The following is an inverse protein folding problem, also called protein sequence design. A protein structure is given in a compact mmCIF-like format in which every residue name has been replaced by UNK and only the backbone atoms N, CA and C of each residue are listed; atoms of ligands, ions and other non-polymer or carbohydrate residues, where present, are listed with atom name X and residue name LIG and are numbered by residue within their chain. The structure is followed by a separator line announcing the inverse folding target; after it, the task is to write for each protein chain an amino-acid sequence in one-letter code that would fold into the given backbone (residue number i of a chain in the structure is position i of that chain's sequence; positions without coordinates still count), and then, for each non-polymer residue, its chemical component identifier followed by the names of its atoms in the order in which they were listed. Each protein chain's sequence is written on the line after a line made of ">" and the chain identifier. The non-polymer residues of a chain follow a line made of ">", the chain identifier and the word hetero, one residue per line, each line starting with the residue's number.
data_IF_559482933191
#
_entry.id   IF_559482933191
#
_cell.length_a   1.000
_cell.length_b   1.000
_cell.length_c   1.000
_cell.angle_alpha   90.00
_cell.angle_beta   90.00
_cell.angle_gamma   90.00
#
_symmetry.space_group_name_H-M   'P 1'
#
loop_
_entity.id
_entity.type
_entity.pdbx_description
1 polymer ?
#
# COMPACT_ATOMS: atom_id res chain seq x y z
N UNK A 1 62.22 18.02 24.23
CA UNK A 1 60.73 16.94 24.31
C UNK A 1 59.65 17.76 23.23
N UNK A 2 59.29 16.81 22.55
CA UNK A 2 58.39 17.66 20.80
C UNK A 2 57.02 16.76 21.08
N UNK A 3 56.45 17.43 21.63
CA UNK A 3 54.82 16.51 21.20
C UNK A 3 55.10 17.15 19.44
N UNK A 4 54.63 16.07 19.34
CA UNK A 4 53.92 15.70 17.47
C UNK A 4 52.38 15.93 18.02
N UNK A 5 51.89 16.81 17.82
CA UNK A 5 50.50 16.48 17.55
C UNK A 5 49.95 15.29 16.82
N UNK A 6 49.53 14.32 16.71
CA UNK A 6 49.14 12.96 15.83
C UNK A 6 47.75 13.95 15.27
N UNK A 7 47.62 14.63 14.63
CA UNK A 7 46.39 14.85 13.47
C UNK A 7 45.76 13.70 12.86
N UNK A 8 45.21 12.60 13.45
CA UNK A 8 44.25 11.80 12.68
C UNK A 8 43.71 12.62 11.29
N UNK A 9 43.84 12.40 10.32
CA UNK A 9 43.16 12.85 9.40
C UNK A 9 41.07 12.38 9.17
N UNK A 10 40.82 13.53 9.84
CA UNK A 10 39.11 13.24 9.87
C UNK A 10 38.96 12.99 8.10
N UNK A 11 38.42 12.15 8.04
CA UNK A 11 37.99 11.23 7.21
C UNK A 11 37.03 12.20 6.81
N UNK A 12 37.05 12.82 5.71
CA UNK A 12 35.61 13.69 4.91
C UNK A 12 34.36 12.64 4.60
N UNK A 13 33.61 11.98 5.77
CA UNK A 13 32.31 11.46 4.85
C UNK A 13 31.68 12.59 3.78
N UNK A 14 31.88 13.37 3.42
CA UNK A 14 31.44 14.13 2.32
C UNK A 14 31.96 13.92 1.21
N UNK A 15 30.95 13.13 0.92
CA UNK A 15 30.84 12.61 -0.67
C UNK A 15 31.14 11.35 -0.96
N UNK A 16 30.73 10.37 -0.66
CA UNK A 16 30.46 9.04 -0.57
C UNK A 16 29.17 9.45 -1.97
N UNK A 17 29.50 9.81 -3.49
CA UNK A 17 27.99 10.02 -4.30
C UNK A 17 27.37 8.63 -4.14
N UNK A 18 26.29 9.21 -3.42
CA UNK A 18 25.12 7.85 -3.71
C UNK A 18 25.21 6.45 -4.58
N UNK A 19 25.86 5.60 -3.96
CA UNK A 19 26.10 4.30 -5.05
C UNK A 19 24.88 3.73 -6.16
N UNK A 20 23.74 4.59 -5.52
CA UNK A 20 22.84 3.85 -7.02
C UNK A 20 21.68 5.13 -6.84
N UNK A 21 21.35 5.54 -7.70
CA UNK A 21 20.29 6.44 -8.33
C UNK A 21 18.78 6.05 -7.32
N UNK A 22 18.38 7.03 -6.50
CA UNK A 22 17.00 7.29 -5.63
C UNK A 22 16.41 7.49 -6.60
N UNK A 23 15.89 7.26 -7.63
CA UNK A 23 14.84 8.27 -8.82
C UNK A 23 13.16 7.21 -8.50
N UNK A 24 13.38 5.79 -8.23
CA UNK A 24 12.33 5.04 -7.66
C UNK A 24 11.90 5.44 -6.77
N UNK A 25 13.07 5.21 -5.35
CA UNK A 25 12.62 5.71 -4.29
C UNK A 25 11.68 7.17 -4.56
N UNK A 26 12.23 8.04 -4.82
CA UNK A 26 11.30 9.37 -4.90
C UNK A 26 9.97 9.33 -5.58
N UNK A 27 10.05 8.89 -6.58
CA UNK A 27 8.91 8.41 -7.18
C UNK A 27 7.93 7.58 -6.25
N UNK A 28 8.16 6.68 -5.79
CA UNK A 28 7.70 5.68 -4.71
C UNK A 28 6.49 7.08 -3.80
N UNK A 29 7.77 7.56 -2.78
CA UNK A 29 7.35 8.46 -1.95
C UNK A 29 6.20 9.57 -2.24
N UNK A 30 6.70 10.20 -3.35
CA UNK A 30 6.10 11.23 -3.94
C UNK A 30 4.95 11.54 -4.61
N UNK A 31 4.56 10.35 -5.46
CA UNK A 31 3.68 9.88 -6.15
C UNK A 31 2.68 8.61 -5.91
N UNK A 32 3.29 7.56 -5.80
CA UNK A 32 2.62 6.34 -6.13
C UNK A 32 2.20 5.93 -4.72
N UNK A 33 2.87 6.26 -3.23
CA UNK A 33 2.30 6.27 -2.11
C UNK A 33 1.34 6.99 -1.91
N UNK A 34 1.52 8.15 -2.42
CA UNK A 34 0.24 9.57 -1.69
C UNK A 34 -1.21 8.78 -2.68
N UNK A 35 -1.10 8.67 -4.53
CA UNK A 35 -2.37 8.22 -5.07
C UNK A 35 -2.85 6.70 -4.50
N UNK A 36 -1.91 5.68 -3.73
CA UNK A 36 -2.50 4.54 -3.21
C UNK A 36 -3.34 5.06 -1.69
N UNK A 37 -3.12 6.03 -1.35
CA UNK A 37 -3.70 6.53 -0.08
C UNK A 37 -5.04 7.31 -0.65
N UNK A 38 -4.80 8.18 -1.41
CA UNK A 38 -5.76 9.02 -1.98
C UNK A 38 -6.79 8.16 -2.51
N UNK A 39 -6.55 6.78 -3.34
CA UNK A 39 -7.26 5.99 -3.62
C UNK A 39 -8.64 5.02 -2.65
N UNK A 40 -7.48 4.76 -1.54
CA UNK A 40 -8.40 4.27 -0.80
C UNK A 40 -9.16 4.86 0.02
N UNK A 41 -8.62 6.22 0.17
CA UNK A 41 -9.70 7.01 0.89
C UNK A 41 -11.19 7.38 -0.10
N UNK A 42 -10.80 7.60 -1.24
CA UNK A 42 -11.78 7.46 -2.59
C UNK A 42 -12.90 6.18 -2.72
N UNK A 43 -11.78 5.03 -2.31
CA UNK A 43 -12.65 3.80 -2.25
C UNK A 43 -13.35 3.55 -0.79
N UNK A 44 -12.99 4.37 0.27
CA UNK A 44 -13.84 4.43 1.55
C UNK A 44 -15.12 5.09 1.26
N UNK A 45 -15.14 5.92 0.72
CA UNK A 45 -16.22 7.30 0.31
C UNK A 45 -17.06 6.54 -0.24
N UNK A 46 -16.68 5.95 -1.41
CA UNK A 46 -17.69 5.27 -2.57
C UNK A 46 -18.16 3.85 -1.48
N UNK A 47 -17.81 3.12 -0.61
CA UNK A 47 -18.41 1.73 -0.41
C UNK A 47 -19.19 2.63 1.04
N UNK A 48 -18.83 3.43 1.88
CA UNK A 48 -20.01 3.70 3.27
C UNK A 48 -20.92 4.66 2.41
N UNK A 49 -21.05 5.66 0.87
CA UNK A 49 -22.27 6.16 0.41
C UNK A 49 -22.64 5.10 -0.36
N UNK A 50 -22.64 4.20 -0.54
CA UNK A 50 -23.30 3.56 -1.42
C UNK A 50 -23.00 3.67 -3.02
N UNK A 51 -22.43 4.99 -3.29
CA UNK A 51 -22.42 5.79 -4.53
C UNK A 51 -21.99 4.49 -5.94
N UNK A 52 -21.63 3.74 -5.44
CA UNK A 52 -21.14 2.68 -6.26
C UNK A 52 -22.41 1.22 -6.56
N UNK A 53 -23.64 1.94 -6.09
CA UNK A 53 -24.68 1.36 -6.55
C UNK A 53 -25.77 2.67 -7.27
N UNK A 54 -25.12 3.22 -8.00
CA UNK A 54 -25.56 4.16 -9.08
C UNK A 54 -26.92 4.87 -8.97
N UNK A 55 -26.82 5.16 -7.01
CA UNK A 55 -28.53 5.87 -7.09
C UNK A 55 -29.47 4.95 -6.42
N UNK A 56 -29.66 3.43 -6.77
CA UNK A 56 -30.06 2.62 -5.99
C UNK A 56 -29.95 2.00 -5.01
N UNK A 57 -29.08 2.78 -4.13
CA UNK A 57 -28.91 2.23 -2.56
C UNK A 57 -29.22 1.99 -1.14
N UNK A 58 -30.43 3.01 -1.87
CA UNK A 58 -31.08 2.55 -0.43
C UNK A 58 -32.06 0.92 -1.34
N UNK A 59 -32.62 1.10 -2.04
CA UNK A 59 -33.34 0.36 -2.86
C UNK A 59 -32.51 -0.84 -2.35
N UNK A 60 -31.18 -1.27 -2.69
CA UNK A 60 -29.88 -2.51 -2.34
C UNK A 60 -30.41 -2.67 -0.77
N UNK A 61 -29.72 -1.45 -0.10
CA UNK A 61 -29.98 -2.08 1.38
C UNK A 61 -31.24 -2.10 1.96
N UNK A 62 -32.36 -2.23 1.44
CA UNK A 62 -34.25 -2.55 1.59
C UNK A 62 -34.00 -4.12 1.47
N UNK A 63 -33.68 -4.53 0.42
CA UNK A 63 -33.78 -5.51 -0.23
C UNK A 63 -32.53 -6.27 0.62
N UNK A 64 -31.15 -5.96 0.70
CA UNK A 64 -30.13 -6.89 1.77
C UNK A 64 -29.12 -5.86 2.89
N UNK A 65 -30.54 -6.07 3.69
CA UNK A 65 -29.66 -5.32 4.89
C UNK A 65 -28.40 -5.68 5.37
N UNK A 66 -27.58 -6.72 5.13
CA UNK A 66 -26.44 -7.08 5.93
C UNK A 66 -25.37 -7.46 4.73
N UNK A 67 -25.44 -6.61 3.62
CA UNK A 67 -24.82 -5.76 2.53
C UNK A 67 -24.00 -4.20 2.73
N UNK A 68 -25.28 -3.02 3.57
CA UNK A 68 -24.50 -2.64 4.17
C UNK A 68 -23.36 -2.69 5.29
N UNK A 69 -23.45 -4.03 5.83
CA UNK A 69 -22.79 -4.24 7.20
C UNK A 69 -21.24 -4.31 6.28
N UNK A 70 -21.55 -5.08 5.27
CA UNK A 70 -20.03 -5.67 5.06
C UNK A 70 -19.63 -4.36 4.21
N UNK A 71 -20.61 -3.34 3.58
CA UNK A 71 -20.11 -2.53 3.05
C UNK A 71 -19.69 -1.24 4.24
N UNK A 72 -19.82 -1.46 4.98
CA UNK A 72 -18.98 -0.37 6.63
C UNK A 72 -17.90 -1.27 6.42
N UNK A 73 -17.59 -2.80 6.88
CA UNK A 73 -16.56 -3.57 7.39
C UNK A 73 -15.43 -3.06 6.25
N UNK A 74 -15.84 -3.21 4.92
CA UNK A 74 -14.79 -2.00 4.20
C UNK A 74 -14.09 -0.92 3.65
N UNK A 75 -15.59 -0.57 3.94
CA UNK A 75 -15.16 1.24 4.41
C UNK A 75 -13.95 1.42 5.43
N UNK A 76 -14.16 0.72 6.65
CA UNK A 76 -13.15 0.64 7.91
C UNK A 76 -11.74 -0.03 7.16
N UNK A 77 -11.86 -0.92 6.72
CA UNK A 77 -10.60 -1.56 5.94
C UNK A 77 -10.07 -0.32 4.81
N UNK A 78 -10.49 -0.27 3.98
CA UNK A 78 -10.10 1.16 3.51
C UNK A 78 -9.56 1.97 3.93
N UNK A 79 -9.85 2.40 4.98
CA UNK A 79 -9.50 3.80 6.09
C UNK A 79 -8.25 3.00 7.06
N UNK A 80 -8.32 2.32 7.12
CA UNK A 80 -6.92 1.29 7.55
C UNK A 80 -5.87 1.57 6.68
N UNK A 81 -6.31 0.69 5.17
CA UNK A 81 -5.49 0.82 4.04
C UNK A 81 -4.52 2.41 4.00
N UNK A 82 -5.35 3.53 4.18
CA UNK A 82 -4.57 4.70 4.26
C UNK A 82 -3.79 5.17 5.13
N UNK A 83 -4.36 5.07 6.32
CA UNK A 83 -3.11 4.66 7.27
C UNK A 83 -1.81 4.29 7.36
N UNK A 84 -2.07 2.86 6.85
CA UNK A 84 -0.71 1.88 6.46
C UNK A 84 -0.08 2.52 5.16
N UNK A 85 -0.61 2.95 4.33
CA UNK A 85 -0.01 3.98 3.24
C UNK A 85 0.79 5.21 3.72
N UNK A 86 0.11 6.07 4.56
CA UNK A 86 0.66 7.10 5.19
C UNK A 86 2.07 6.88 6.14
N UNK A 87 1.60 5.90 6.95
CA UNK A 87 2.65 5.20 7.55
C UNK A 87 3.97 4.97 6.80
N UNK A 88 4.07 3.88 5.77
CA UNK A 88 5.10 3.11 4.81
C UNK A 88 5.47 4.32 4.19
N UNK A 89 5.30 5.17 3.90
CA UNK A 89 5.40 6.55 3.11
C UNK A 89 6.56 7.10 4.15
N UNK A 90 6.08 7.34 5.88
CA UNK A 90 6.99 8.40 6.46
C UNK A 90 8.15 7.23 6.63
N UNK A 91 8.14 5.83 6.95
CA UNK A 91 8.89 5.30 7.00
C UNK A 91 10.31 5.23 6.27
N UNK A 92 9.65 5.53 4.97
CA UNK A 92 10.28 5.13 3.40
C UNK A 92 11.54 7.02 3.57
N UNK A 93 10.28 7.79 3.66
CA UNK A 93 11.15 8.93 3.87
C UNK A 93 12.10 9.14 4.61
N UNK A 94 11.81 8.52 5.80
CA UNK A 94 12.69 8.70 6.67
C UNK A 94 14.07 7.83 6.94
N UNK A 95 14.16 7.11 5.84
CA UNK A 95 15.12 5.91 5.54
C UNK A 95 14.76 5.12 7.14
N UNK A 96 14.11 4.72 7.20
CA UNK A 96 13.19 4.02 8.71
C UNK A 96 14.04 2.55 8.52
N UNK A 97 14.84 1.22 9.28
CA UNK A 97 15.09 0.73 9.62
C UNK A 97 13.56 -0.64 9.30
N UNK A 98 13.69 -1.34 8.52
CA UNK A 98 12.34 -2.27 7.90
C UNK A 98 11.13 -1.49 7.07
N UNK A 99 11.52 -0.34 7.04
CA UNK A 99 10.22 0.47 5.51
C UNK A 99 10.05 -0.82 4.91
N UNK A 100 11.31 -1.25 3.96
CA UNK A 100 10.62 -1.82 2.86
C UNK A 100 9.59 -3.09 3.13
N UNK A 101 9.43 -3.52 4.75
CA UNK A 101 8.58 -4.43 4.95
C UNK A 101 7.20 -3.85 5.29
N UNK A 102 7.47 -2.80 5.49
CA UNK A 102 6.03 -1.92 5.89
C UNK A 102 5.48 -1.75 4.03
N UNK A 103 6.36 -1.26 3.23
CA UNK A 103 5.92 -1.26 1.87
C UNK A 103 5.37 -2.62 1.35
N UNK A 104 6.21 -3.57 1.52
CA UNK A 104 5.16 -5.14 1.73
C UNK A 104 4.35 -5.24 2.11
N UNK A 105 4.11 -5.08 3.52
CA UNK A 105 2.95 -5.32 3.92
C UNK A 105 1.91 -4.36 3.79
N UNK A 106 2.06 -3.45 3.13
CA UNK A 106 0.66 -2.61 2.48
C UNK A 106 0.59 -3.52 0.94
N UNK A 107 1.61 -4.23 -0.14
CA UNK A 107 1.16 -4.56 -1.49
C UNK A 107 0.30 -5.78 -1.15
N UNK A 108 0.51 -6.72 0.41
CA UNK A 108 0.08 -7.72 1.02
C UNK A 108 -1.40 -7.17 1.48
N UNK A 109 -1.50 -6.37 2.18
CA UNK A 109 -3.21 -5.89 2.74
C UNK A 109 -3.95 -5.47 1.18
N UNK A 110 -3.16 -4.87 0.45
CA UNK A 110 -3.82 -4.49 -0.59
C UNK A 110 -4.70 -5.44 -1.39
N UNK A 111 -3.91 -6.48 -1.81
CA UNK A 111 -3.56 -7.76 -2.40
C UNK A 111 -5.22 -8.69 -1.29
N UNK A 112 -5.13 -8.49 -0.28
CA UNK A 112 -6.21 -9.24 0.73
C UNK A 112 -7.63 -8.65 0.62
N UNK A 113 -7.40 -7.44 0.78
CA UNK A 113 -8.38 -6.43 0.69
C UNK A 113 -9.37 -6.95 -0.76
N UNK A 114 -8.79 -6.60 -1.75
CA UNK A 114 -9.30 -7.49 -2.56
C UNK A 114 -9.49 -8.54 -3.07
N UNK A 115 -9.43 -9.50 -2.67
CA UNK A 115 -9.94 -10.67 -2.67
C UNK A 115 -11.51 -10.47 -1.64
N UNK A 116 -11.25 -9.94 0.22
CA UNK A 116 -12.26 -10.29 0.76
C UNK A 116 -13.18 -9.67 0.05
N UNK A 117 -13.14 -8.57 -0.23
CA UNK A 117 -14.47 -7.85 -0.87
C UNK A 117 -15.44 -8.95 -1.67
N UNK A 118 -15.25 -9.14 -3.08
CA UNK A 118 -16.21 -10.23 -3.83
C UNK A 118 -16.57 -11.40 -2.62
N UNK A 119 -15.89 -11.51 -2.21
CA UNK A 119 -15.79 -13.08 -0.92
C UNK A 119 -17.22 -12.52 -0.18
N UNK A 120 -16.69 -11.43 0.16
CA UNK A 120 -17.37 -10.99 1.42
C UNK A 120 -19.16 -10.83 0.99
N UNK A 121 -19.27 -10.04 -0.32
CA UNK A 121 -20.40 -9.41 -0.89
C UNK A 121 -20.93 -11.01 -1.20
N UNK A 122 -20.14 -12.10 -1.96
CA UNK A 122 -21.01 -12.95 -2.60
C UNK A 122 -21.41 -13.53 -1.15
N UNK A 123 -21.07 -13.86 -0.11
CA UNK A 123 -21.66 -14.55 1.04
C UNK A 123 -22.66 -14.16 1.64
N UNK A 124 -23.16 -12.37 0.87
CA UNK A 124 -24.29 -12.24 1.64
C UNK A 124 -25.52 -12.33 0.32
N UNK A 125 -25.09 -12.34 -0.98
CA UNK A 125 -25.48 -12.06 -1.93
C UNK A 125 -26.72 -13.28 -2.46
N UNK A 126 -25.39 -14.25 -2.21
CA UNK A 126 -25.94 -15.38 -2.44
C UNK A 126 -26.33 -15.95 -4.15
N UNK A 127 -26.00 -14.98 -5.01
CA UNK A 127 -26.00 -15.07 -6.43
C UNK A 127 -25.33 -15.80 -7.24
N UNK A 128 -25.93 -17.33 -7.87
CA UNK A 128 -25.04 -18.41 -8.37
C UNK A 128 -24.04 -17.29 -9.46
N UNK A 129 -22.82 -17.61 -9.65
CA UNK A 129 -21.63 -16.88 -11.02
C UNK A 129 -21.01 -15.56 -10.23
N UNK A 130 -21.94 -15.12 -9.55
CA UNK A 130 -21.25 -13.53 -8.80
C UNK A 130 -20.04 -13.29 -8.41
N UNK A 131 -19.69 -14.77 -7.76
CA UNK A 131 -17.89 -15.06 -7.46
C UNK A 131 -17.29 -14.73 -8.76
N UNK A 132 -17.50 -15.54 -9.53
CA UNK A 132 -17.01 -15.80 -11.10
C UNK A 132 -16.66 -14.58 -11.78
N UNK A 133 -17.78 -13.55 -12.06
CA UNK A 133 -17.56 -12.37 -12.40
C UNK A 133 -16.87 -11.48 -11.75
N UNK A 134 -17.07 -11.34 -10.06
CA UNK A 134 -16.48 -10.61 -9.69
C UNK A 134 -14.24 -10.54 -9.90
N UNK A 135 -13.85 -12.25 -9.73
CA UNK A 135 -12.70 -12.45 -10.43
C UNK A 135 -12.54 -11.74 -11.62
N UNK A 136 -13.11 -10.81 -12.07
CA UNK A 136 -12.52 -10.36 -13.29
C UNK A 136 -11.09 -10.08 -14.13
N UNK A 137 -10.92 -10.01 -15.39
CA UNK A 137 -9.58 -10.09 -15.43
C UNK A 137 -8.54 -9.00 -15.14
N UNK A 138 -9.10 -8.52 -14.26
CA UNK A 138 -8.87 -6.87 -13.64
C UNK A 138 -8.12 -7.33 -12.48
N UNK A 139 -9.22 -7.99 -11.81
CA UNK A 139 -8.90 -8.36 -10.27
C UNK A 139 -7.49 -9.12 -10.46
N UNK A 140 -7.64 -10.45 -11.46
CA UNK A 140 -6.53 -10.79 -11.51
C UNK A 140 -5.22 -10.11 -12.47
N UNK A 141 -5.35 -8.77 -12.82
CA UNK A 141 -4.18 -8.31 -13.44
C UNK A 141 -3.72 -7.74 -11.91
N UNK A 142 -4.41 -6.95 -11.01
CA UNK A 142 -4.37 -6.07 -10.16
C UNK A 142 -3.64 -6.81 -9.03
N UNK A 143 -3.83 -8.53 -9.28
CA UNK A 143 -2.92 -9.17 -7.98
C UNK A 143 -1.64 -9.92 -8.51
N UNK A 144 -1.66 -10.13 -10.12
CA UNK A 144 -0.09 -10.53 -10.26
C UNK A 144 0.69 -8.85 -10.27
N UNK A 145 0.29 -7.71 -10.37
CA UNK A 145 0.34 -6.56 -10.10
C UNK A 145 1.09 -6.13 -8.90
N UNK A 146 0.50 -6.86 -7.82
CA UNK A 146 0.67 -6.53 -6.10
C UNK A 146 2.41 -7.60 -6.37
N UNK A 147 2.18 -8.73 -6.72
CA UNK A 147 2.94 -9.91 -6.68
C UNK A 147 4.31 -9.11 -7.50
N UNK A 148 4.66 -8.68 -8.43
CA UNK A 148 5.69 -8.28 -8.90
C UNK A 148 5.81 -7.22 -8.22
N UNK A 149 5.46 -6.10 -7.63
CA UNK A 149 5.42 -4.90 -7.03
C UNK A 149 6.32 -5.15 -5.69
N UNK A 150 5.58 -6.29 -5.09
CA UNK A 150 6.26 -6.88 -3.93
C UNK A 150 7.81 -7.21 -4.36
N UNK A 151 8.02 -8.57 -5.59
CA UNK A 151 9.50 -9.05 -5.78
C UNK A 151 10.55 -7.10 -6.28
N UNK A 152 9.88 -6.54 -6.88
CA UNK A 152 10.74 -5.67 -7.77
C UNK A 152 11.14 -5.12 -6.30
N UNK A 153 10.15 -4.36 -5.33
CA UNK A 153 10.54 -3.50 -4.62
C UNK A 153 11.50 -3.96 -3.55
N UNK A 154 11.27 -5.43 -3.10
CA UNK A 154 12.38 -6.43 -1.93
C UNK A 154 13.65 -6.27 -3.34
N UNK A 155 13.66 -6.49 -4.49
CA UNK A 155 15.00 -6.63 -5.18
C UNK A 155 16.01 -4.94 -4.90
N UNK A 156 15.10 -4.20 -5.10
CA UNK A 156 15.13 -3.09 -5.70
C UNK A 156 15.97 -2.51 -3.83
N UNK A 157 15.42 -2.87 -2.91
CA UNK A 157 15.59 -2.20 -1.38
C UNK A 157 16.47 -3.02 -0.87
N UNK A 158 16.91 -4.48 -0.82
CA UNK A 158 17.97 -5.33 -0.31
C UNK A 158 19.12 -4.70 -1.39
N UNK A 159 19.11 -4.31 -2.12
CA UNK A 159 20.32 -3.68 -2.82
C UNK A 159 20.81 -2.24 -1.93
N UNK A 160 20.04 -1.81 -1.17
CA UNK A 160 19.78 -0.30 -0.74
C UNK A 160 19.66 -0.67 0.99
N UNK A 161 20.12 -1.47 1.49
CA UNK A 161 19.82 -1.89 3.06
C UNK A 161 20.05 -0.83 3.60
N UNK A 162 21.91 -0.78 3.31
CA UNK A 162 22.72 0.18 4.15
C UNK A 162 22.44 1.57 4.31
N UNK A 163 21.40 2.03 3.55
CA UNK A 163 20.74 3.48 3.66
C UNK A 163 19.85 3.19 4.52
N UNK A 164 19.43 2.22 5.25
CA UNK A 164 18.10 2.68 6.13
C UNK A 164 18.15 2.13 7.50
N UNK A 165 19.08 3.08 8.32
CA UNK A 165 19.83 2.44 9.46
C UNK A 165 19.42 3.50 10.39
N UNK A 166 18.23 4.22 10.38
CA UNK A 166 17.55 5.24 11.44
C UNK A 166 16.44 4.70 11.69
#
# INVERSE_FOLDING_TARGET
>A
MSIRDSYAPQQNYASQAEPYPMKWHKALIYCFLFLTALAAAGNAIMVFSGSHYQGYEDMVYAMMPKLKTVNTVIGILCLAGVALAIITRQKLAGFKRGASDWLTALYVYNALLSLFYPIAVNAVVDVPGLLEESFSSGTIAGLVGCVVAVVCNRIYYNKRASLFVN
#
